data_IF_143935677587
#
_entry.id   IF_143935677587
#
_cell.length_a   1.000
_cell.length_b   1.000
_cell.length_c   1.000
_cell.angle_alpha   90.00
_cell.angle_beta   90.00
_cell.angle_gamma   90.00
#
_symmetry.space_group_name_H-M   'P 1'
#
loop_
_entity.id
_entity.type
_entity.pdbx_description
1 polymer ?
#
# COMPACT_ATOMS: atom_id res chain seq x y z
N UNK A 1 -34.16 -13.54 23.72
CA UNK A 1 -33.15 -14.83 23.17
C UNK A 1 -32.89 -13.84 21.65
N UNK A 2 -33.68 -13.20 20.94
CA UNK A 2 -32.89 -12.08 20.09
C UNK A 2 -31.77 -11.46 20.48
N UNK A 3 -31.36 -10.80 21.36
CA UNK A 3 -30.15 -10.19 21.76
C UNK A 3 -28.93 -11.40 21.89
N UNK A 4 -28.82 -12.55 22.26
CA UNK A 4 -27.58 -13.57 21.39
C UNK A 4 -27.06 -13.58 20.48
N UNK A 5 -28.30 -13.68 19.53
CA UNK A 5 -27.90 -13.91 17.96
C UNK A 5 -27.84 -11.82 16.86
N UNK A 6 -27.85 -10.93 17.68
CA UNK A 6 -27.43 -9.70 17.46
C UNK A 6 -25.61 -10.07 17.58
N UNK A 7 -25.26 -10.00 18.81
CA UNK A 7 -24.66 -9.99 19.66
C UNK A 7 -23.02 -10.97 18.72
N UNK A 8 -23.62 -12.29 18.62
CA UNK A 8 -22.98 -13.32 17.67
C UNK A 8 -22.78 -12.95 16.42
N UNK A 9 -23.32 -12.41 15.74
CA UNK A 9 -23.31 -11.90 14.63
C UNK A 9 -22.86 -10.50 14.05
N UNK A 10 -22.20 -9.49 15.43
CA UNK A 10 -21.88 -8.21 15.45
C UNK A 10 -20.11 -8.58 16.04
N UNK A 11 -20.01 -10.45 16.83
CA UNK A 11 -18.73 -10.25 16.91
C UNK A 11 -17.79 -11.25 15.71
N UNK A 12 -18.91 -11.92 14.60
CA UNK A 12 -18.55 -12.67 13.58
C UNK A 12 -18.10 -11.41 12.58
N UNK A 13 -18.66 -10.64 12.31
CA UNK A 13 -18.57 -9.29 12.07
C UNK A 13 -17.29 -8.46 12.34
N UNK A 14 -16.57 -8.63 13.73
CA UNK A 14 -15.36 -7.91 13.93
C UNK A 14 -14.92 -8.79 13.95
N UNK A 15 -14.38 -10.13 13.85
CA UNK A 15 -13.80 -10.70 13.71
C UNK A 15 -12.86 -10.94 12.05
N UNK A 16 -13.86 -10.97 11.00
CA UNK A 16 -13.84 -10.27 9.77
C UNK A 16 -12.69 -9.26 9.65
N UNK A 17 -13.34 -7.93 10.08
CA UNK A 17 -13.05 -6.84 10.47
C UNK A 17 -11.67 -6.63 10.77
N UNK A 18 -11.17 -7.28 11.94
CA UNK A 18 -10.12 -7.95 12.57
C UNK A 18 -9.03 -8.12 11.26
N UNK A 19 -9.33 -9.13 10.35
CA UNK A 19 -8.68 -9.91 9.62
C UNK A 19 -8.28 -8.67 8.30
N UNK A 20 -9.16 -8.17 7.70
CA UNK A 20 -9.51 -7.19 6.74
C UNK A 20 -8.26 -6.22 7.36
N UNK A 21 -8.70 -5.65 8.19
CA UNK A 21 -7.82 -4.52 8.66
C UNK A 21 -6.02 -4.84 8.84
N UNK A 22 -5.80 -5.98 9.31
CA UNK A 22 -4.67 -6.61 9.38
C UNK A 22 -4.16 -6.67 7.97
N UNK A 23 -4.34 -7.30 7.05
CA UNK A 23 -4.36 -7.09 5.39
C UNK A 23 -3.70 -5.63 4.72
N UNK A 24 -5.21 -4.96 4.96
CA UNK A 24 -4.93 -3.88 4.68
C UNK A 24 -3.57 -2.67 5.08
N UNK A 25 -3.32 -3.23 6.46
CA UNK A 25 -2.25 -2.54 7.02
C UNK A 25 -1.37 -2.81 6.58
N UNK A 26 -0.83 -3.83 6.06
CA UNK A 26 0.39 -4.62 5.33
C UNK A 26 0.56 -3.13 3.82
N UNK A 27 -0.84 -3.62 3.15
CA UNK A 27 -0.85 -3.58 1.92
C UNK A 27 -0.74 -1.46 2.06
N UNK A 28 -0.89 -0.89 2.92
CA UNK A 28 -1.27 0.69 3.19
C UNK A 28 0.08 0.83 3.87
N UNK A 29 0.93 0.34 4.46
CA UNK A 29 1.88 0.35 4.66
C UNK A 29 3.30 0.36 4.20
N UNK A 30 3.10 -0.67 3.08
CA UNK A 30 3.96 -0.74 1.91
C UNK A 30 3.84 0.56 0.74
N UNK A 31 2.86 0.95 0.67
CA UNK A 31 2.50 2.27 -0.18
C UNK A 31 2.71 3.08 0.34
N UNK A 32 2.70 3.62 1.37
CA UNK A 32 2.88 4.50 1.94
C UNK A 32 4.71 5.15 2.40
N UNK A 33 5.62 3.48 2.80
CA UNK A 33 6.75 3.41 2.34
C UNK A 33 7.21 3.42 1.20
N UNK A 34 6.77 3.12 -0.05
CA UNK A 34 7.59 3.14 -0.96
C UNK A 34 7.20 5.11 -1.38
N UNK A 35 5.74 5.24 -1.12
CA UNK A 35 5.88 6.85 -1.20
C UNK A 35 6.65 7.87 -0.40
N UNK A 36 6.85 7.66 0.33
CA UNK A 36 7.98 8.26 1.57
C UNK A 36 9.57 8.17 0.59
N UNK A 37 9.85 7.14 -0.05
CA UNK A 37 11.10 6.76 -0.43
C UNK A 37 10.74 7.27 -1.78
N UNK A 38 10.03 7.29 -2.50
CA UNK A 38 9.83 7.55 -3.86
C UNK A 38 10.45 9.77 -3.87
N UNK A 39 9.59 10.21 -2.42
CA UNK A 39 9.65 11.65 -2.07
C UNK A 39 11.04 11.80 -2.03
N UNK A 40 11.73 10.84 -1.19
CA UNK A 40 13.47 11.13 -0.80
C UNK A 40 14.21 10.66 -2.40
N UNK A 41 13.66 9.93 -3.20
CA UNK A 41 15.07 9.52 -3.92
C UNK A 41 14.24 10.81 -4.90
N UNK A 42 13.28 11.31 -4.77
CA UNK A 42 13.29 12.76 -6.04
C UNK A 42 14.39 13.60 -5.20
N UNK A 43 13.92 14.18 -4.09
CA UNK A 43 15.02 15.21 -3.05
C UNK A 43 16.53 15.14 -3.03
N UNK A 44 17.07 13.42 -3.28
CA UNK A 44 18.15 12.74 -3.70
C UNK A 44 18.68 12.96 -5.43
N UNK A 45 17.57 12.97 -5.79
CA UNK A 45 17.57 13.23 -8.06
C UNK A 45 17.82 15.20 -7.79
N UNK A 46 17.16 15.91 -7.01
CA UNK A 46 17.25 16.98 -7.23
C UNK A 46 18.64 18.09 -7.54
N UNK A 47 19.66 17.48 -6.59
CA UNK A 47 20.98 17.91 -6.98
C UNK A 47 21.31 17.43 -8.00
N UNK A 48 21.10 16.22 -9.00
CA UNK A 48 21.86 15.87 -9.90
C UNK A 48 21.12 16.27 -10.95
N UNK A 49 20.13 16.32 -11.40
CA UNK A 49 19.42 16.48 -12.50
C UNK A 49 18.79 17.89 -12.70
N UNK A 50 19.09 18.53 -14.04
CA UNK A 50 18.85 20.08 -14.33
C UNK A 50 17.92 20.30 -14.80
N UNK A 51 17.01 19.28 -15.54
CA UNK A 51 15.77 19.55 -15.35
C UNK A 51 14.58 19.13 -14.73
N UNK A 52 13.98 20.01 -14.07
CA UNK A 52 12.49 19.98 -13.20
C UNK A 52 11.95 19.09 -13.30
N UNK A 53 11.73 19.16 -14.87
CA UNK A 53 10.52 18.25 -15.52
C UNK A 53 10.77 16.63 -15.05
N UNK A 54 12.23 16.49 -15.53
CA UNK A 54 12.88 14.92 -14.87
C UNK A 54 12.81 15.07 -13.57
N UNK A 55 13.17 15.96 -12.48
CA UNK A 55 13.06 15.41 -11.13
C UNK A 55 11.75 15.58 -10.83
N UNK A 56 10.65 15.96 -10.96
CA UNK A 56 9.35 15.35 -11.51
C UNK A 56 8.67 14.15 -11.22
N UNK A 57 9.14 13.57 -12.59
CA UNK A 57 8.68 12.72 -13.76
C UNK A 57 9.39 11.73 -13.05
N UNK A 58 10.86 11.37 -12.47
CA UNK A 58 11.24 10.38 -12.41
C UNK A 58 10.84 9.98 -10.98
N UNK A 59 10.60 10.08 -9.59
CA UNK A 59 10.04 9.62 -8.92
C UNK A 59 8.25 9.19 -8.65
N UNK A 60 7.82 9.94 -9.82
CA UNK A 60 6.45 9.62 -10.00
C UNK A 60 6.14 8.18 -10.71
N UNK A 61 7.27 8.42 -11.80
CA UNK A 61 7.45 6.46 -12.66
C UNK A 61 7.83 5.42 -11.54
N UNK A 62 8.78 5.87 -11.24
CA UNK A 62 9.46 4.96 -9.66
C UNK A 62 8.28 4.55 -9.11
N UNK A 63 7.47 5.39 -8.26
CA UNK A 63 6.75 5.11 -7.57
C UNK A 63 5.51 4.36 -8.34
N UNK A 64 5.24 4.28 -9.45
CA UNK A 64 4.06 3.72 -10.17
C UNK A 64 4.40 2.21 -10.70
N UNK A 65 5.83 2.24 -11.24
CA UNK A 65 6.49 1.32 -11.57
C UNK A 65 6.44 0.10 -10.16
N UNK A 66 7.08 0.39 -8.81
CA UNK A 66 7.20 -0.45 -7.90
C UNK A 66 5.69 -0.31 -6.88
N UNK A 67 5.16 0.40 -7.10
CA UNK A 67 3.75 0.21 -6.78
C UNK A 67 3.09 -1.54 -7.98
N UNK A 68 3.05 -1.09 -9.56
CA UNK A 68 2.46 -2.03 -10.10
C UNK A 68 3.42 -3.44 -10.07
N UNK A 69 4.81 -3.50 -9.59
CA UNK A 69 5.72 -4.75 -9.16
C UNK A 69 5.04 -5.46 -7.91
N UNK A 70 4.89 -4.84 -7.25
CA UNK A 70 4.44 -5.10 -5.85
C UNK A 70 2.82 -5.64 -6.04
N UNK A 71 1.95 -5.22 -6.65
CA UNK A 71 0.52 -5.75 -6.94
C UNK A 71 0.96 -7.00 -7.79
N UNK A 72 1.54 -7.06 -9.04
CA UNK A 72 1.99 -8.41 -9.27
C UNK A 72 2.84 -9.62 -8.68
N UNK A 73 3.61 -9.42 -7.63
CA UNK A 73 3.88 -10.07 -6.72
C UNK A 73 2.77 -10.35 -6.08
N UNK A 74 2.06 -9.76 -5.35
CA UNK A 74 1.16 -9.71 -4.22
C UNK A 74 -0.23 -10.79 -5.21
N UNK A 75 -0.55 -10.90 -6.19
CA UNK A 75 -1.15 -11.62 -7.54
C UNK A 75 -0.21 -13.17 -7.63
N UNK A 76 1.17 -13.10 -7.90
CA UNK A 76 1.54 -14.56 -7.96
C UNK A 76 2.05 -15.01 -6.47
N UNK A 77 1.52 -14.28 -5.08
CA UNK A 77 2.22 -15.22 -4.04
C UNK A 77 0.72 -15.89 -3.86
N UNK A 78 -0.30 -14.86 -3.90
CA UNK A 78 -2.01 -15.24 -3.79
C UNK A 78 -2.36 -16.78 -4.69
N UNK A 79 -1.22 -16.96 -5.74
CA UNK A 79 -1.31 -18.08 -6.72
C UNK A 79 -0.82 -19.50 -6.57
N UNK A 80 0.15 -19.31 -5.84
CA UNK A 80 1.19 -20.52 -5.04
C UNK A 80 0.45 -21.01 -3.67
#
# INVERSE_FOLDING_TARGET
MESNTKKALLNEQRELAEEVLDIYSLKVFSILDLLLFSIFFGLLLHPLLPSLWLNLLLPVVFFITFTALLQILDMFHKKS
#
